data_IF_635373012477
#
_entry.id   IF_635373012477
#
_cell.length_a   1.000
_cell.length_b   1.000
_cell.length_c   1.000
_cell.angle_alpha   90.00
_cell.angle_beta   90.00
_cell.angle_gamma   90.00
#
_symmetry.space_group_name_H-M   'P 1'
#
loop_
_entity.id
_entity.type
_entity.pdbx_description
1 polymer ?
#
# COMPACT_ATOMS: atom_id res chain seq x y z
N UNK A 1 21.62 2.89 5.28
CA UNK A 1 20.42 3.90 5.37
C UNK A 1 19.63 4.08 4.68
N UNK A 2 17.96 3.67 4.80
CA UNK A 2 17.63 4.30 2.93
C UNK A 2 16.89 5.55 3.32
N UNK A 3 16.36 6.45 2.18
CA UNK A 3 16.01 7.40 2.54
C UNK A 3 14.28 7.26 2.57
N UNK A 4 13.33 8.16 2.41
CA UNK A 4 11.69 7.86 2.65
C UNK A 4 11.15 7.59 1.67
N UNK A 5 11.67 7.92 0.51
CA UNK A 5 11.08 7.18 -0.73
C UNK A 5 11.60 5.53 -0.52
N UNK A 6 12.75 5.38 -0.40
CA UNK A 6 12.81 3.60 -0.63
C UNK A 6 12.25 3.01 0.85
N UNK A 7 12.01 3.77 1.51
CA UNK A 7 11.67 3.23 2.97
C UNK A 7 9.84 2.86 2.81
N UNK A 8 9.38 3.72 1.96
CA UNK A 8 7.73 3.43 1.36
C UNK A 8 8.01 2.32 0.45
N UNK A 9 8.63 2.23 -0.71
CA UNK A 9 8.75 1.41 -1.63
C UNK A 9 9.39 -0.15 -1.14
N UNK A 10 9.65 -0.44 0.62
CA UNK A 10 10.48 -1.59 1.57
C UNK A 10 8.78 -1.22 2.04
N UNK A 11 8.49 -0.94 2.64
CA UNK A 11 7.00 -1.24 3.34
C UNK A 11 5.94 -1.69 2.30
N UNK A 12 5.87 -1.49 1.45
CA UNK A 12 4.95 -2.05 0.26
C UNK A 12 5.36 -2.96 -0.20
N UNK A 13 6.33 -3.01 -0.72
CA UNK A 13 6.95 -4.81 -0.57
C UNK A 13 6.47 -5.93 0.75
N UNK A 14 6.40 -5.71 1.96
CA UNK A 14 6.06 -6.31 3.01
C UNK A 14 4.65 -5.94 3.10
N UNK A 15 3.43 -6.12 1.90
CA UNK A 15 2.37 -6.17 2.52
C UNK A 15 1.96 -7.34 1.80
N UNK A 16 1.73 -8.54 2.51
CA UNK A 16 1.43 -9.62 2.09
C UNK A 16 0.07 -9.92 1.00
N UNK A 17 0.24 -10.34 -0.39
CA UNK A 17 -0.52 -10.68 -1.06
C UNK A 17 -1.98 -10.99 -0.32
N UNK A 18 -3.08 -10.43 -1.30
CA UNK A 18 -4.19 -10.89 -0.71
C UNK A 18 -4.66 -9.38 0.47
N UNK A 19 -3.90 -9.12 0.52
CA UNK A 19 -3.96 -7.58 1.87
C UNK A 19 -3.87 -6.52 0.93
N UNK A 20 -4.56 -5.16 1.70
CA UNK A 20 -4.00 -4.03 1.20
C UNK A 20 -3.52 -2.54 2.38
N UNK A 21 -2.73 -1.98 2.03
CA UNK A 21 -3.09 -0.92 3.31
C UNK A 21 -3.47 0.34 2.84
N UNK A 22 -3.95 1.50 3.92
CA UNK A 22 -4.36 2.81 2.99
C UNK A 22 -2.81 3.66 3.16
N UNK A 23 -2.45 4.50 2.54
CA UNK A 23 -1.58 5.85 2.43
C UNK A 23 -1.11 5.70 4.26
N UNK A 24 -1.87 6.54 5.02
CA UNK A 24 -1.83 6.56 5.96
C UNK A 24 -0.96 5.50 7.33
N UNK A 25 -1.75 4.31 7.07
CA UNK A 25 -0.86 3.12 6.97
C UNK A 25 0.44 3.22 6.99
N UNK A 26 0.86 3.46 5.68
CA UNK A 26 2.10 3.35 4.90
C UNK A 26 3.05 4.48 5.65
N UNK A 27 2.07 5.65 5.59
CA UNK A 27 3.15 6.66 6.50
C UNK A 27 3.19 6.74 7.96
N UNK A 28 2.58 5.81 8.12
CA UNK A 28 2.52 5.73 9.95
C UNK A 28 3.71 4.29 10.38
N UNK A 29 3.79 3.80 9.04
CA UNK A 29 5.26 2.72 9.06
C UNK A 29 6.61 3.37 8.84
N UNK A 30 6.58 4.46 8.19
CA UNK A 30 7.44 5.34 8.37
C UNK A 30 8.33 5.87 8.99
N UNK A 31 7.04 6.39 10.14
CA UNK A 31 7.42 6.50 11.45
C UNK A 31 6.59 8.45 11.17
N UNK A 32 5.85 8.48 10.46
CA UNK A 32 5.03 9.94 10.17
C UNK A 32 3.85 9.90 9.32
N UNK A 33 2.85 9.54 10.48
CA UNK A 33 1.53 9.32 9.52
C UNK A 33 0.52 10.72 8.87
N UNK A 34 1.36 11.86 8.65
CA UNK A 34 1.26 13.37 7.90
C UNK A 34 2.32 12.61 6.78
N UNK A 35 2.90 11.98 6.59
CA UNK A 35 3.07 12.11 5.20
C UNK A 35 2.55 10.90 4.21
N UNK A 36 1.31 10.98 4.27
CA UNK A 36 0.66 10.22 3.12
C UNK A 36 0.40 10.97 2.07
N UNK A 37 0.01 11.95 1.82
CA UNK A 37 0.37 12.85 0.44
C UNK A 37 1.86 12.13 -0.05
N UNK A 38 2.89 12.56 0.50
CA UNK A 38 4.76 12.25 0.09
C UNK A 38 4.70 10.72 -0.26
N UNK A 39 3.68 9.88 0.57
CA UNK A 39 3.53 8.00 -0.30
C UNK A 39 2.95 7.77 -1.39
N UNK A 40 1.64 8.83 -1.48
CA UNK A 40 1.16 8.65 -2.86
C UNK A 40 1.83 8.80 -3.98
N UNK A 41 2.63 10.65 -4.04
CA UNK A 41 3.63 11.10 -4.70
C UNK A 41 4.79 10.03 -4.69
N UNK A 42 5.22 9.47 -3.93
CA UNK A 42 6.54 8.45 -4.30
C UNK A 42 6.20 7.18 -5.30
N UNK A 43 4.44 6.78 -4.69
CA UNK A 43 4.05 5.31 -5.21
C UNK A 43 3.97 5.67 -6.94
N UNK A 44 3.42 7.19 -6.94
CA UNK A 44 3.23 6.82 -8.74
C UNK A 44 4.73 7.24 -9.17
N UNK A 45 5.26 7.48 -8.72
CA UNK A 45 7.23 7.66 -9.26
C UNK A 45 7.41 5.80 -9.73
N UNK A 46 6.43 5.19 -8.92
CA UNK A 46 7.43 3.68 -8.51
C UNK A 46 7.87 3.05 -9.87
N UNK A 47 9.06 3.05 -10.02
CA UNK A 47 9.37 2.21 -11.45
C UNK A 47 8.97 0.92 -11.79
N UNK A 48 8.40 -0.01 -10.73
CA UNK A 48 8.33 -1.34 -11.24
C UNK A 48 6.84 -1.78 -9.82
N UNK A 49 5.77 -2.40 -11.01
CA UNK A 49 4.77 -2.71 -9.99
C UNK A 49 5.27 -4.49 -9.29
N UNK A 50 6.28 -4.87 -10.36
CA UNK A 50 6.55 -6.58 -9.72
C UNK A 50 7.06 -6.17 -8.78
N UNK A 51 7.92 -5.76 -8.87
CA UNK A 51 8.86 -5.25 -7.75
C UNK A 51 8.38 -4.72 -6.21
N UNK A 52 7.53 -3.66 -6.82
CA UNK A 52 7.27 -3.00 -5.30
C UNK A 52 5.68 -2.64 -5.75
N UNK A 53 4.80 -3.62 -4.99
CA UNK A 53 3.26 -3.65 -5.34
C UNK A 53 2.79 -2.70 -4.84
N UNK A 54 2.31 -1.84 -5.29
CA UNK A 54 1.69 -0.76 -4.87
C UNK A 54 0.16 -0.59 -5.33
N UNK A 55 -0.18 -1.44 -6.21
CA UNK A 55 -1.30 -2.07 -6.41
C UNK A 55 -1.89 -2.37 -4.74
N UNK A 56 -1.21 -2.81 -4.22
CA UNK A 56 -1.97 -3.40 -2.81
C UNK A 56 -1.91 -1.68 -1.58
N UNK A 57 -1.92 -0.69 -2.15
CA UNK A 57 -2.17 0.44 -1.46
C UNK A 57 -3.46 1.26 -1.90
N UNK A 58 -4.09 1.86 -1.00
CA UNK A 58 -5.54 2.20 -1.14
C UNK A 58 -5.79 3.61 -0.69
N UNK A 59 -6.74 4.59 -0.51
CA UNK A 59 -7.43 5.54 0.34
C UNK A 59 -7.83 4.91 2.06
N UNK A 60 -7.93 5.79 2.42
CA UNK A 60 -8.66 4.85 4.66
C UNK A 60 -10.17 4.36 4.23
N UNK A 61 -10.70 4.80 2.47
CA UNK A 61 -12.06 4.08 2.75
C UNK A 61 -11.60 3.08 1.67
N UNK A 62 -10.51 2.12 1.19
CA UNK A 62 -10.53 1.28 0.71
C UNK A 62 -10.58 1.34 -1.46
N UNK A 63 -10.56 2.95 -1.33
CA UNK A 63 -10.81 3.08 -3.01
C UNK A 63 -9.40 3.17 -3.62
N UNK A 64 -9.42 3.00 -4.71
CA UNK A 64 -8.23 2.66 -5.68
C UNK A 64 -8.55 4.04 -5.96
N UNK A 65 -6.93 4.80 -5.72
CA UNK A 65 -6.58 6.55 -5.97
C UNK A 65 -5.93 6.74 -7.59
N UNK A 66 -6.09 7.62 -7.48
CA UNK A 66 -4.85 8.09 -8.98
C UNK A 66 -3.37 7.91 -8.74
N UNK A 67 -3.01 7.55 -7.95
CA UNK A 67 -1.77 7.55 -7.14
C UNK A 67 -1.22 6.51 -7.91
N UNK A 68 -1.74 5.06 -8.81
CA UNK A 68 -1.21 4.27 -9.24
C UNK A 68 -1.11 4.57 -10.52
N UNK A 69 0.32 3.82 -10.83
CA UNK A 69 0.89 4.43 -12.24
C UNK A 69 1.00 3.53 -13.29
N UNK A 70 0.24 2.25 -13.33
CA UNK A 70 0.27 1.13 -13.97
C UNK A 70 -0.83 1.09 -14.63
N UNK A 71 -1.38 2.14 -14.96
CA UNK A 71 -2.85 1.29 -15.68
C UNK A 71 -3.75 2.41 -15.32
N UNK A 72 -4.01 2.86 -13.98
CA UNK A 72 -5.13 3.88 -13.26
C UNK A 72 -5.98 3.01 -12.76
N UNK A 73 -6.97 3.49 -11.58
CA UNK A 73 -7.74 2.84 -10.71
C UNK A 73 -8.22 1.05 -11.37
N UNK A 74 -9.03 1.08 -12.31
CA UNK A 74 -9.38 0.14 -12.95
C UNK A 74 -8.86 -1.53 -13.11
N UNK A 75 -7.03 -1.05 -13.32
CA UNK A 75 -6.06 -2.11 -13.63
C UNK A 75 -5.64 -2.20 -11.91
N UNK A 76 -5.81 -1.17 -11.34
CA UNK A 76 -5.46 -1.26 -9.99
C UNK A 76 -6.77 -2.70 -9.25
N UNK A 77 -7.98 -2.02 -9.20
CA UNK A 77 -8.91 -3.14 -8.91
C UNK A 77 -8.53 -4.55 -9.44
N UNK A 78 -8.35 -4.68 -10.71
CA UNK A 78 -8.33 -6.05 -11.32
C UNK A 78 -7.11 -6.64 -10.86
N UNK A 79 -6.09 -5.88 -10.53
CA UNK A 79 -4.70 -6.31 -9.50
C UNK A 79 -5.08 -7.09 -8.39
N UNK A 80 -6.00 -6.21 -7.51
CA UNK A 80 -6.61 -6.99 -6.25
C UNK A 80 -7.18 -7.71 -6.34
N UNK A 81 -8.66 -7.92 -7.22
CA UNK A 81 -9.31 -9.08 -7.09
C UNK A 81 -8.61 -10.33 -7.52
N UNK A 82 -7.38 -9.98 -8.59
CA UNK A 82 -6.92 -11.26 -8.87
C UNK A 82 -6.04 -11.98 -7.28
N UNK A 83 -6.06 -11.25 -6.64
CA UNK A 83 -5.01 -11.27 -5.42
C UNK A 83 -6.12 -12.03 -4.28
N UNK A 84 -7.66 -12.20 -4.60
CA UNK A 84 -8.56 -12.45 -3.48
C UNK A 84 -9.12 -11.52 -3.44
N UNK A 85 -8.96 -9.87 -3.11
CA UNK A 85 -9.40 -8.86 -2.18
C UNK A 85 -11.02 -8.65 -3.30
N UNK A 86 -11.65 -8.41 -2.42
CA UNK A 86 -13.02 -8.36 -2.42
C UNK A 86 -13.48 -6.84 -2.04
N UNK A 87 -14.10 -6.28 -3.58
CA UNK A 87 -14.21 -5.11 -3.54
C UNK A 87 -16.13 -5.00 -3.23
N UNK A 88 -16.85 -3.79 -2.18
CA UNK A 88 -17.97 -3.83 -2.21
C UNK A 88 -18.18 -2.54 -2.45
N UNK A 89 -19.37 -1.86 -3.06
CA UNK A 89 -19.34 -0.56 -3.72
C UNK A 89 -18.42 -0.01 -3.99
N UNK A 90 -17.24 -0.74 -5.16
CA UNK A 90 -16.30 0.44 -5.99
C UNK A 90 -15.11 0.21 -4.79
N UNK A 91 -15.45 -0.13 -3.64
CA UNK A 91 -14.08 -0.03 -2.69
C UNK A 91 -13.66 -1.27 -1.89
N UNK A 92 -12.67 -1.47 -1.40
CA UNK A 92 -11.91 -2.70 -0.54
C UNK A 92 -12.87 -3.00 0.74
N UNK A 93 -12.94 -4.04 0.72
CA UNK A 93 -13.88 -4.35 1.98
C UNK A 93 -12.68 -4.09 3.06
N UNK A 94 -12.12 -3.56 3.95
CA UNK A 94 -11.36 -2.95 4.49
C UNK A 94 -11.46 -3.96 6.13
N UNK A 95 -12.47 -4.06 6.43
CA UNK A 95 -12.74 -4.56 8.33
C UNK A 95 -12.01 -5.75 7.54
N UNK A 96 -11.84 -6.80 6.29
CA UNK A 96 -11.50 -7.84 6.15
C UNK A 96 -10.17 -8.39 5.56
N UNK A 97 -9.57 -7.30 4.54
CA UNK A 97 -8.48 -6.95 3.85
C UNK A 97 -7.49 -5.93 4.01
N UNK A 98 -7.71 -5.13 5.04
CA UNK A 98 -6.45 -4.22 5.53
C UNK A 98 -5.29 -4.92 5.85
N UNK A 99 -4.54 -4.83 5.97
CA UNK A 99 -3.64 -5.23 7.43
C UNK A 99 -3.85 -4.71 8.81
N UNK A 100 -3.83 -6.02 9.03
CA UNK A 100 -4.12 -6.09 10.79
C UNK A 100 -2.73 -5.85 11.95
N UNK A 101 -3.49 -5.21 13.26
CA UNK A 101 -2.13 -4.91 13.66
C UNK A 101 -1.08 -5.67 13.63
N UNK A 102 -0.98 -6.40 13.91
CA UNK A 102 0.09 -7.93 13.73
C UNK A 102 1.06 -8.12 12.60
N UNK A 103 0.29 -7.66 11.74
CA UNK A 103 1.14 -7.72 10.16
C UNK A 103 1.49 -6.27 9.90
N UNK A 104 1.09 -5.08 10.77
CA UNK A 104 1.38 -3.86 10.99
C UNK A 104 2.71 -3.70 11.79
N UNK A 105 2.75 -3.86 13.00
CA UNK A 105 4.27 -4.69 13.57
C UNK A 105 5.26 -5.28 13.41
N UNK A 106 4.72 -6.34 12.51
CA UNK A 106 5.87 -7.32 11.57
C UNK A 106 6.29 -6.47 10.73
N UNK A 107 5.85 -5.76 9.78
CA UNK A 107 6.20 -5.06 8.68
C UNK A 107 6.93 -4.10 9.51
N UNK A 108 6.57 -3.21 10.33
CA UNK A 108 7.59 -1.63 11.28
C UNK A 108 8.93 -2.94 11.88
N UNK A 109 8.38 -3.51 12.38
CA UNK A 109 10.12 -4.67 12.71
C UNK A 109 10.79 -4.93 11.80
N UNK A 110 10.37 -5.13 10.85
CA UNK A 110 11.47 -5.33 9.44
C UNK A 110 12.23 -4.09 8.97
N UNK A 111 11.43 -2.86 8.72
CA UNK A 111 11.96 -1.93 8.48
C UNK A 111 12.78 -1.37 9.35
N UNK A 112 12.82 -1.58 10.43
CA UNK A 112 13.80 -0.84 11.71
C UNK A 112 15.03 -1.73 11.51
N UNK A 113 15.10 -2.93 10.23
CA UNK A 113 16.42 -3.64 10.43
C UNK A 113 17.18 -2.96 9.33
N UNK A 114 16.81 -2.26 8.65
CA UNK A 114 17.26 -1.58 7.59
C UNK A 114 18.41 -0.50 7.73
#
# INVERSE_FOLDING_TARGET
MLDKKEKIYAAVRLIPRGKVASYSQVAALIGNCNLRRYVGNALHQNPSNEITPCHRVVNAQGFCSGSFAFGGSDVQQKKLEAEGVVFIDGHVDMEHYDIDEDTFEAIRAELEKE
#
